data_IF_440602025839
#
_entry.id   IF_440602025839
#
_cell.length_a   1.000
_cell.length_b   1.000
_cell.length_c   1.000
_cell.angle_alpha   90.00
_cell.angle_beta   90.00
_cell.angle_gamma   90.00
#
_symmetry.space_group_name_H-M   'P 1'
#
loop_
_entity.id
_entity.type
_entity.pdbx_description
1 polymer ?
#
# COMPACT_ATOMS: atom_id res chain seq x y z
N UNK A 1 53.96 -10.99 33.94
CA UNK A 1 52.79 -11.27 33.54
C UNK A 1 52.14 -10.34 32.15
N UNK A 2 52.64 -10.45 31.48
CA UNK A 2 51.91 -9.67 29.99
C UNK A 2 51.91 -10.97 29.01
N UNK A 3 51.06 -12.27 29.52
CA UNK A 3 50.23 -13.39 28.66
C UNK A 3 48.91 -13.50 28.76
N UNK A 4 48.40 -12.71 29.05
CA UNK A 4 46.83 -12.51 29.42
C UNK A 4 45.87 -12.20 28.13
N UNK A 5 46.24 -11.17 27.47
CA UNK A 5 45.82 -10.11 26.35
C UNK A 5 45.50 -10.29 24.76
N UNK A 6 45.76 -11.74 24.62
CA UNK A 6 46.16 -12.59 23.66
C UNK A 6 45.11 -13.51 23.27
N UNK A 7 43.64 -13.78 23.96
CA UNK A 7 42.50 -14.63 23.77
C UNK A 7 41.43 -14.57 23.43
N UNK A 8 40.69 -12.93 22.83
CA UNK A 8 39.66 -12.56 22.71
C UNK A 8 39.67 -12.36 21.27
N UNK A 9 40.55 -12.72 20.49
CA UNK A 9 40.04 -12.27 19.04
C UNK A 9 40.00 -13.44 18.24
N UNK A 10 39.30 -14.46 18.97
CA UNK A 10 38.87 -15.85 18.65
C UNK A 10 37.79 -15.57 17.46
N UNK A 11 37.86 -15.28 16.20
CA UNK A 11 37.12 -15.40 15.09
C UNK A 11 35.39 -15.62 15.28
N UNK A 12 34.83 -14.43 15.55
CA UNK A 12 33.68 -14.53 14.97
C UNK A 12 33.71 -14.67 13.33
N UNK A 13 33.41 -15.96 12.82
CA UNK A 13 33.16 -16.22 11.86
C UNK A 13 32.06 -15.17 10.61
N UNK A 14 31.99 -14.43 10.36
CA UNK A 14 31.46 -13.32 9.93
C UNK A 14 30.37 -14.38 9.08
N UNK A 15 29.07 -15.10 9.78
CA UNK A 15 28.12 -15.62 9.48
C UNK A 15 27.82 -14.60 8.22
N UNK A 16 28.20 -14.78 6.95
CA UNK A 16 27.48 -14.16 5.26
C UNK A 16 26.12 -14.40 5.34
N UNK A 17 25.64 -13.23 5.60
CA UNK A 17 24.34 -12.82 5.85
C UNK A 17 23.69 -13.98 4.41
N UNK A 18 22.20 -14.55 4.94
CA UNK A 18 22.15 -16.08 3.93
C UNK A 18 21.44 -14.67 2.47
N UNK A 19 22.41 -15.22 1.16
CA UNK A 19 22.09 -14.80 -0.20
C UNK A 19 20.76 -15.08 -0.18
N UNK A 20 20.09 -14.25 0.07
CA UNK A 20 18.39 -13.69 -0.21
C UNK A 20 17.94 -14.63 -1.62
N UNK A 21 16.91 -15.26 -1.60
CA UNK A 21 16.58 -16.54 -2.99
C UNK A 21 16.54 -14.79 -4.29
N UNK A 22 16.34 -15.00 -5.55
CA UNK A 22 15.63 -14.29 -6.31
C UNK A 22 14.34 -13.72 -6.32
N UNK A 23 13.61 -14.85 -5.61
CA UNK A 23 11.94 -14.56 -4.99
C UNK A 23 12.25 -13.46 -3.86
N UNK A 24 13.13 -13.42 -3.32
CA UNK A 24 13.50 -12.37 -2.17
C UNK A 24 13.70 -11.15 -2.45
N UNK A 25 14.54 -11.05 -3.41
CA UNK A 25 15.01 -10.42 -4.07
C UNK A 25 14.38 -9.36 -4.67
N UNK A 26 13.48 -9.77 -5.65
CA UNK A 26 12.29 -9.29 -6.41
C UNK A 26 11.07 -8.90 -5.78
N UNK A 27 10.60 -10.07 -4.86
CA UNK A 27 9.66 -9.15 -3.39
C UNK A 27 10.03 -7.92 -2.89
N UNK A 28 11.66 -7.87 -2.20
CA UNK A 28 12.29 -6.70 -1.98
C UNK A 28 12.69 -5.42 -2.83
N UNK A 29 12.45 -5.09 -4.30
CA UNK A 29 13.03 -4.87 -5.06
C UNK A 29 11.67 -4.27 -5.73
N UNK A 30 10.68 -4.85 -5.90
CA UNK A 30 9.58 -4.73 -6.54
C UNK A 30 8.04 -4.19 -5.68
N UNK A 31 8.23 -4.90 -4.30
CA UNK A 31 7.49 -4.26 -3.53
C UNK A 31 7.47 -3.70 -2.12
N UNK A 32 8.65 -4.24 -1.59
CA UNK A 32 9.05 -3.73 -0.30
C UNK A 32 10.02 -2.26 -0.52
N UNK A 33 10.57 -1.85 -1.64
CA UNK A 33 11.23 -0.36 -1.41
C UNK A 33 9.90 0.50 -1.50
N UNK A 34 9.15 0.10 -3.21
CA UNK A 34 8.01 0.92 -3.30
C UNK A 34 7.41 1.76 -2.10
N UNK A 35 6.55 0.44 -1.14
CA UNK A 35 6.07 0.29 -0.13
C UNK A 35 6.34 1.59 1.55
N UNK A 36 7.94 1.38 1.19
CA UNK A 36 8.49 2.13 2.26
C UNK A 36 8.47 3.50 1.76
N UNK A 37 9.28 3.61 0.42
CA UNK A 37 9.03 4.79 -0.11
C UNK A 37 7.75 5.73 -0.07
N UNK A 38 6.64 5.44 -0.57
CA UNK A 38 5.18 5.47 -0.30
C UNK A 38 4.38 5.94 1.12
N UNK A 39 5.28 5.35 2.07
CA UNK A 39 4.94 5.15 3.65
C UNK A 39 5.08 5.91 4.07
N UNK A 40 6.76 6.59 3.59
CA UNK A 40 7.54 7.12 4.44
C UNK A 40 6.75 9.33 3.97
N UNK A 41 6.99 9.16 2.71
CA UNK A 41 5.87 10.70 2.36
C UNK A 41 4.70 10.82 3.02
N UNK A 42 3.56 9.87 3.33
CA UNK A 42 2.45 9.63 3.74
C UNK A 42 3.19 10.09 5.49
N UNK A 43 3.76 9.51 6.15
CA UNK A 43 4.00 9.91 7.72
C UNK A 43 4.67 11.04 7.42
N UNK A 44 5.59 11.88 6.59
CA UNK A 44 6.16 12.84 6.93
C UNK A 44 4.82 13.80 6.23
N UNK A 45 4.06 13.69 5.67
CA UNK A 45 2.81 15.03 4.92
C UNK A 45 1.71 14.88 6.47
N UNK A 46 1.44 13.40 6.99
CA UNK A 46 0.59 13.32 8.06
C UNK A 46 1.67 14.52 9.48
N UNK A 47 2.53 13.92 9.47
CA UNK A 47 3.58 14.73 11.15
C UNK A 47 3.44 15.58 10.62
N UNK A 48 3.63 16.59 9.58
CA UNK A 48 3.54 18.14 9.23
C UNK A 48 2.17 18.70 9.08
N UNK A 49 1.13 18.62 8.45
CA UNK A 49 -0.13 18.67 8.29
C UNK A 49 -1.56 18.04 8.95
N UNK A 50 -1.54 16.81 8.65
CA UNK A 50 -2.65 15.93 9.15
C UNK A 50 -2.19 15.49 10.54
N UNK A 51 -1.98 15.88 11.08
CA UNK A 51 -1.86 15.38 12.33
C UNK A 51 -3.01 14.14 13.01
N UNK A 52 -4.19 15.34 12.97
CA UNK A 52 -5.31 14.42 13.39
C UNK A 52 -6.07 13.25 13.61
N UNK A 53 -5.48 12.82 12.23
CA UNK A 53 -5.85 11.70 11.24
C UNK A 53 -5.05 10.59 11.26
N UNK A 54 -3.82 10.95 12.48
CA UNK A 54 -2.56 10.13 12.56
C UNK A 54 -2.85 8.70 12.97
N UNK A 55 -3.48 8.81 13.61
CA UNK A 55 -3.43 7.00 14.27
C UNK A 55 -4.61 6.21 13.51
N UNK A 56 -5.63 6.84 13.03
CA UNK A 56 -6.14 6.45 11.69
C UNK A 56 -4.95 5.65 10.45
N UNK A 57 -4.25 6.57 10.09
CA UNK A 57 -3.61 6.32 8.79
C UNK A 57 -2.29 5.26 9.07
N UNK A 58 -1.65 5.26 10.55
CA UNK A 58 -1.21 4.29 10.76
C UNK A 58 -1.43 3.03 11.07
N UNK A 59 -2.80 3.03 11.72
CA UNK A 59 -3.22 1.69 11.53
C UNK A 59 -3.67 1.26 10.29
N UNK A 60 -4.10 1.72 9.14
CA UNK A 60 -4.14 1.68 7.67
C UNK A 60 -2.67 1.20 7.39
N UNK A 61 -1.92 1.82 7.09
CA UNK A 61 -0.93 1.73 6.54
C UNK A 61 -0.53 0.37 7.41
N UNK A 62 -0.40 0.30 8.46
CA UNK A 62 -0.01 -1.20 9.18
C UNK A 62 -0.78 -2.49 8.93
N UNK A 63 -1.71 -2.17 8.09
CA UNK A 63 -3.00 -3.23 7.74
C UNK A 63 -2.27 -3.54 6.90
N UNK A 64 -2.73 -2.74 5.58
CA UNK A 64 -2.49 -2.68 4.02
C UNK A 64 -1.24 -3.02 3.73
N UNK A 65 -0.10 -1.80 4.27
CA UNK A 65 1.25 -1.48 3.12
C UNK A 65 2.39 -2.75 3.84
N UNK A 66 1.54 -3.23 4.97
CA UNK A 66 3.32 -3.69 5.98
C UNK A 66 3.02 -5.33 6.29
N UNK A 67 1.49 -5.88 6.40
CA UNK A 67 0.85 -6.97 6.52
C UNK A 67 0.72 -7.77 5.54
N UNK A 68 -0.20 -6.94 4.67
CA UNK A 68 -1.65 -7.73 4.07
C UNK A 68 -1.08 -7.82 2.03
N UNK A 69 -0.23 -6.63 1.62
CA UNK A 69 -0.09 -5.91 0.53
C UNK A 69 1.14 -7.06 0.05
N UNK A 70 2.15 -7.07 1.20
CA UNK A 70 3.38 -7.72 0.80
C UNK A 70 2.98 -9.64 1.16
N UNK A 71 2.30 -9.88 1.74
CA UNK A 71 2.07 -11.38 2.10
C UNK A 71 1.01 -11.36 0.97
N UNK A 72 0.16 -11.07 0.54
CA UNK A 72 -0.71 -11.17 -0.86
C UNK A 72 0.32 -11.91 -2.06
N UNK A 73 1.06 -10.46 -2.36
CA UNK A 73 1.96 -10.45 -3.83
C UNK A 73 2.62 -11.35 -3.31
N UNK A 74 3.35 -11.52 -2.16
CA UNK A 74 4.87 -12.34 -2.35
C UNK A 74 4.02 -13.86 -2.09
N UNK A 75 2.60 -14.18 -1.90
CA UNK A 75 2.22 -15.67 -1.74
C UNK A 75 1.25 -16.04 -3.41
N UNK A 76 0.84 -14.98 -3.74
CA UNK A 76 0.12 -15.14 -5.06
C UNK A 76 0.68 -15.26 -6.08
N UNK A 77 2.04 -14.49 -6.76
CA UNK A 77 1.98 -14.14 -7.50
C UNK A 77 3.10 -14.90 -7.96
N UNK A 78 3.49 -15.32 -8.70
CA UNK A 78 4.54 -16.55 -9.87
C UNK A 78 5.81 -15.60 -9.81
N UNK A 79 7.05 -16.32 -9.80
CA UNK A 79 8.64 -15.68 -9.42
C UNK A 79 8.35 -14.84 -10.78
N UNK A 80 8.14 -15.55 -12.18
CA UNK A 80 7.93 -14.31 -12.83
C UNK A 80 7.01 -13.60 -13.20
N UNK A 81 5.93 -13.35 -12.65
CA UNK A 81 5.12 -12.11 -11.97
C UNK A 81 5.97 -10.91 -11.12
N UNK A 82 6.24 -11.40 -10.50
CA UNK A 82 7.10 -11.01 -9.26
C UNK A 82 8.26 -10.43 -9.66
N UNK A 83 8.75 -10.78 -10.25
CA UNK A 83 10.19 -9.99 -11.26
C UNK A 83 9.71 -8.67 -12.01
N UNK A 84 8.59 -8.92 -12.77
CA UNK A 84 7.99 -8.08 -13.67
C UNK A 84 7.22 -6.98 -12.76
N UNK A 85 6.92 -7.33 -11.88
CA UNK A 85 6.05 -6.45 -11.25
C UNK A 85 6.65 -4.98 -11.22
N UNK A 86 5.77 -3.88 -11.70
CA UNK A 86 6.18 -2.40 -11.73
C UNK A 86 6.51 -2.14 -9.99
N UNK A 87 7.27 -1.84 -9.12
CA UNK A 87 6.85 -1.39 -7.74
C UNK A 87 6.11 0.50 -7.93
N UNK A 88 6.10 0.99 -9.34
CA UNK A 88 5.32 2.35 -9.04
C UNK A 88 3.59 1.58 -9.29
N UNK A 89 3.36 0.75 -10.18
CA UNK A 89 1.83 0.14 -9.82
C UNK A 89 2.13 -0.51 -8.32
N UNK A 90 2.30 -1.38 -7.65
CA UNK A 90 2.24 -1.06 -6.35
C UNK A 90 2.17 0.03 -5.44
N UNK A 91 2.35 0.93 -5.77
CA UNK A 91 2.76 2.46 -4.85
C UNK A 91 1.44 3.07 -5.10
N UNK A 92 1.16 2.86 -6.76
CA UNK A 92 -0.47 3.53 -7.47
C UNK A 92 -1.56 3.07 -6.38
N UNK A 93 -1.69 1.71 -6.86
CA UNK A 93 -2.75 0.82 -5.86
C UNK A 93 -2.59 0.51 -4.50
N UNK A 94 -1.87 1.30 -4.01
CA UNK A 94 -1.61 1.94 -2.33
C UNK A 94 -2.09 2.95 -2.70
N UNK A 95 -1.73 4.30 -2.71
CA UNK A 95 -2.26 5.24 -3.08
C UNK A 95 -3.87 5.56 -3.09
N UNK A 96 -4.23 4.51 -4.39
CA UNK A 96 -5.63 4.91 -4.66
C UNK A 96 -6.56 4.37 -3.31
N UNK A 97 -6.22 3.01 -3.22
CA UNK A 97 -7.15 2.17 -1.66
C UNK A 97 -6.41 3.19 -0.39
N UNK A 98 -5.73 4.24 -0.31
CA UNK A 98 -5.35 5.00 0.63
C UNK A 98 -6.31 6.16 0.76
N UNK A 99 -6.27 6.89 -0.36
CA UNK A 99 -7.13 7.86 -1.05
C UNK A 99 -8.75 7.80 -0.83
N UNK A 100 -9.01 6.67 -1.39
CA UNK A 100 -10.46 6.14 -1.07
C UNK A 100 -10.61 6.09 0.84
N UNK A 101 -9.72 5.56 1.65
CA UNK A 101 -10.25 5.37 3.12
C UNK A 101 -9.90 6.97 3.00
N UNK A 102 -9.13 7.82 2.73
CA UNK A 102 -9.48 9.34 3.39
C UNK A 102 -10.74 10.11 2.68
N UNK A 103 -11.29 9.43 1.63
CA UNK A 103 -12.71 10.17 1.09
C UNK A 103 -13.44 9.96 2.07
N UNK A 104 -13.85 8.60 2.69
CA UNK A 104 -14.54 7.94 3.44
C UNK A 104 -14.32 8.74 4.63
N UNK A 105 -13.01 8.82 5.42
CA UNK A 105 -12.97 9.63 6.95
C UNK A 105 -13.52 11.52 6.69
N UNK A 106 -13.46 12.02 5.33
CA UNK A 106 -13.50 13.57 5.34
C UNK A 106 -15.14 13.33 5.21
N UNK A 107 -16.08 12.61 4.73
CA UNK A 107 -17.61 13.03 4.85
C UNK A 107 -18.02 12.55 5.72
N UNK A 108 -17.72 12.08 6.78
CA UNK A 108 -17.32 11.46 8.38
C UNK A 108 -17.05 13.10 9.40
N UNK A 109 -15.96 13.15 9.16
CA UNK A 109 -15.77 13.88 9.99
C UNK A 109 -15.19 15.25 9.31
N UNK A 110 -15.40 16.67 9.32
CA UNK A 110 -15.13 17.93 9.02
C UNK A 110 -13.73 18.61 9.66
N UNK A 111 -12.35 17.82 9.15
CA UNK A 111 -11.27 18.93 9.88
C UNK A 111 -11.83 19.81 9.68
N UNK A 112 -11.67 21.12 10.83
CA UNK A 112 -12.34 22.32 11.06
C UNK A 112 -11.18 23.10 10.47
N UNK A 113 -9.80 23.11 9.96
CA UNK A 113 -8.80 23.68 9.23
C UNK A 113 -8.27 23.11 8.04
N UNK A 114 -9.43 22.26 7.08
CA UNK A 114 -8.47 21.96 5.96
C UNK A 114 -9.75 22.27 5.04
N UNK A 115 -9.73 22.26 3.42
CA UNK A 115 -10.23 22.55 2.79
C UNK A 115 -11.05 21.05 2.51
N UNK A 116 -12.31 21.45 1.87
CA UNK A 116 -13.56 19.93 1.52
C UNK A 116 -12.33 18.77 0.69
N UNK A 117 -11.55 19.33 -0.18
CA UNK A 117 -10.69 18.36 -0.93
C UNK A 117 -9.70 18.08 -0.21
N UNK A 118 -9.29 18.04 0.94
CA UNK A 118 -7.78 18.06 1.61
C UNK A 118 -8.01 16.31 1.04
N UNK A 119 -8.45 15.57 0.87
CA UNK A 119 -7.96 14.03 0.74
C UNK A 119 -7.56 14.05 -0.77
N UNK A 120 -7.56 14.98 -1.50
CA UNK A 120 -7.49 15.00 -3.39
C UNK A 120 -5.65 15.58 -2.67
N UNK A 121 -5.89 16.82 -2.40
CA UNK A 121 -4.94 17.49 -2.08
C UNK A 121 -3.62 16.43 -1.77
N UNK A 122 -4.19 15.90 -0.86
CA UNK A 122 -2.69 15.15 -0.01
C UNK A 122 -2.58 13.93 -0.67
N UNK A 123 -3.33 12.91 -1.76
CA UNK A 123 -3.11 11.82 -2.99
C UNK A 123 -2.28 12.75 -3.59
N UNK A 124 -2.10 13.74 -4.47
CA UNK A 124 -1.57 14.59 -5.18
C UNK A 124 -0.30 15.10 -4.56
N UNK A 125 -0.37 15.20 -3.62
CA UNK A 125 1.05 15.78 -3.02
C UNK A 125 2.29 14.19 -3.03
N UNK A 126 1.53 13.64 -2.45
CA UNK A 126 2.02 12.23 -2.30
C UNK A 126 2.37 11.08 -3.76
N UNK A 127 1.74 11.70 -4.55
CA UNK A 127 2.16 11.15 -5.93
C UNK A 127 3.19 11.97 -6.98
N UNK A 128 3.07 12.94 -6.49
CA UNK A 128 4.02 13.85 -6.96
C UNK A 128 5.53 13.37 -6.28
N UNK A 129 5.66 13.82 -5.26
CA UNK A 129 6.33 13.30 -4.03
C UNK A 129 7.37 11.81 -4.48
N UNK A 130 6.53 10.86 -4.81
CA UNK A 130 6.91 9.82 -5.27
C UNK A 130 7.21 9.62 -6.71
N UNK A 131 7.15 10.21 -7.63
CA UNK A 131 7.22 10.65 -8.66
C UNK A 131 6.79 9.24 -9.55
N UNK A 132 4.93 8.53 -9.30
CA UNK A 132 4.45 7.70 -9.51
C UNK A 132 3.58 7.77 -11.05
N UNK A 133 3.81 9.21 -11.87
CA UNK A 133 3.52 9.35 -13.16
C UNK A 133 4.60 9.72 -14.44
N UNK A 134 5.62 9.99 -13.90
CA UNK A 134 7.20 10.71 -14.83
C UNK A 134 8.04 9.80 -15.26
N UNK A 135 7.56 8.33 -15.51
CA UNK A 135 8.37 7.44 -16.53
C UNK A 135 7.85 7.36 -17.68
N UNK A 136 8.94 7.62 -18.62
CA UNK A 136 8.73 7.04 -19.95
C UNK A 136 8.52 5.61 -20.32
N UNK A 137 8.78 5.29 -19.67
CA UNK A 137 9.29 3.91 -19.99
C UNK A 137 8.27 2.39 -19.43
N UNK A 138 7.02 3.23 -18.17
CA UNK A 138 5.98 2.65 -17.72
C UNK A 138 4.70 2.70 -18.16
N UNK A 139 4.76 1.72 -19.25
CA UNK A 139 3.51 1.17 -20.08
C UNK A 139 1.99 1.42 -19.17
N UNK A 140 1.92 1.54 -18.16
CA UNK A 140 0.83 1.52 -17.69
C UNK A 140 0.84 2.80 -17.08
N UNK A 141 1.44 3.99 -18.00
CA UNK A 141 1.25 5.56 -17.07
C UNK A 141 -0.40 6.14 -17.53
N UNK A 142 -0.91 5.97 -18.75
CA UNK A 142 -2.40 6.24 -19.11
C UNK A 142 -3.70 5.54 -18.54
N UNK A 143 -3.41 4.28 -18.09
CA UNK A 143 -4.16 3.65 -16.63
C UNK A 143 -4.11 4.56 -15.61
N UNK A 144 -2.95 4.51 -15.29
CA UNK A 144 -2.54 4.92 -13.97
C UNK A 144 -3.35 6.35 -13.48
N UNK A 145 -3.02 7.59 -15.11
CA UNK A 145 -3.40 8.56 -15.00
C UNK A 145 -5.31 8.41 -15.19
N UNK A 146 -5.70 7.89 -15.46
CA UNK A 146 -7.29 7.36 -15.34
C UNK A 146 -7.66 7.13 -14.43
N UNK A 147 -7.06 6.01 -13.54
CA UNK A 147 -7.38 5.71 -12.27
C UNK A 147 -7.06 6.62 -11.09
N UNK A 148 -6.35 7.79 -11.61
CA UNK A 148 -6.17 8.98 -10.29
C UNK A 148 -6.55 9.95 -10.66
N UNK A 149 -7.46 9.91 -11.98
CA UNK A 149 -8.46 11.36 -12.48
C UNK A 149 -9.63 10.81 -11.50
N UNK A 150 -10.11 9.10 -11.47
CA UNK A 150 -11.11 9.08 -10.43
C UNK A 150 -11.71 9.53 -8.89
N UNK A 151 -12.59 10.31 -9.06
CA UNK A 151 -13.47 10.99 -8.03
C UNK A 151 -14.52 10.04 -7.42
N UNK A 152 -14.48 8.66 -8.11
CA UNK A 152 -15.64 7.83 -7.23
C UNK A 152 -15.06 7.23 -6.02
N UNK A 153 -15.58 7.41 -4.82
CA UNK A 153 -15.64 6.40 -3.67
C UNK A 153 -16.26 5.06 -4.02
N UNK A 154 -15.33 4.31 -3.52
CA UNK A 154 -15.54 2.70 -3.42
C UNK A 154 -16.43 2.34 -2.81
N UNK A 155 -17.06 1.87 -3.25
CA UNK A 155 -18.34 0.95 -2.68
C UNK A 155 -17.83 -0.20 -2.23
N UNK A 156 -18.11 -0.28 -0.62
CA UNK A 156 -17.64 -1.30 0.77
C UNK A 156 -18.46 -1.68 1.75
N UNK A 157 -19.86 -1.26 1.16
CA UNK A 157 -21.31 -1.19 2.14
C UNK A 157 -21.43 -2.58 1.93
N UNK A 158 -21.83 -3.74 1.07
CA UNK A 158 -21.85 -5.12 0.73
C UNK A 158 -20.73 -5.48 0.54
N UNK A 159 -21.52 -6.16 1.51
CA UNK A 159 -20.18 -8.00 2.33
C UNK A 159 -20.23 -8.63 0.94
N UNK A 160 -19.15 -8.97 0.23
CA UNK A 160 -19.02 -10.16 -0.46
C UNK A 160 -18.79 -11.31 0.44
N UNK A 161 -20.16 -12.32 0.12
CA UNK A 161 -19.62 -13.85 1.29
C UNK A 161 -19.66 -15.14 0.19
N UNK A 162 -18.92 -15.81 -0.07
CA UNK A 162 -18.90 -16.68 -0.74
C UNK A 162 -19.96 -18.11 -0.32
N UNK A 163 -20.22 -17.79 0.83
CA UNK A 163 -21.66 -18.97 1.24
C UNK A 163 -23.10 -17.77 1.42
N UNK A 164 -22.76 -16.89 0.65
CA UNK A 164 -24.47 -16.30 -0.32
C UNK A 164 -24.46 -15.74 -1.31
N UNK A 165 -25.17 -16.63 -1.82
CA UNK A 165 -25.16 -16.11 -3.40
C UNK A 165 -25.34 -14.93 -4.07
N UNK A 166 -26.31 -14.50 -3.53
CA UNK A 166 -26.64 -12.88 -3.12
C UNK A 166 -25.71 -12.03 -2.79
N UNK A 167 -24.56 -12.30 -2.54
CA UNK A 167 -23.38 -11.44 -1.98
C UNK A 167 -22.20 -11.76 -2.68
N UNK A 168 -22.10 -12.21 -3.93
CA UNK A 168 -20.80 -12.87 -4.81
C UNK A 168 -20.36 -11.66 -5.65
N UNK A 169 -20.78 -10.59 -6.03
CA UNK A 169 -20.82 -9.70 -6.93
C UNK A 169 -19.39 -9.09 -6.50
N UNK A 170 -18.70 -9.31 -7.28
CA UNK A 170 -17.01 -8.15 -7.15
C UNK A 170 -17.48 -6.63 -7.50
N UNK A 171 -17.17 -5.21 -6.77
CA UNK A 171 -17.14 -4.57 -7.45
C UNK A 171 -16.38 -4.04 -8.84
N UNK A 172 -17.02 -3.04 -9.52
CA UNK A 172 -16.10 -2.91 -10.73
C UNK A 172 -14.76 -2.36 -10.31
N UNK A 173 -14.68 -1.03 -9.46
CA UNK A 173 -13.48 -0.55 -9.31
C UNK A 173 -12.01 -1.21 -8.70
N UNK A 174 -12.72 -2.75 -8.58
CA UNK A 174 -11.54 -3.37 -7.98
C UNK A 174 -10.78 -3.99 -9.66
N UNK A 175 -10.77 -3.85 -10.44
CA UNK A 175 -10.83 -4.71 -11.45
C UNK A 175 -9.18 -4.00 -12.18
N UNK A 176 -9.54 -2.42 -12.27
CA UNK A 176 -8.31 -2.04 -12.67
C UNK A 176 -7.29 -1.76 -11.74
N UNK A 177 -7.36 -2.12 -10.54
CA UNK A 177 -6.48 -1.86 -9.83
C UNK A 177 -5.32 -3.20 -9.39
N UNK A 178 -6.55 -4.28 -9.69
CA UNK A 178 -6.26 -5.56 -9.48
C UNK A 178 -5.21 -6.01 -11.11
N UNK A 179 -5.37 -5.47 -12.09
CA UNK A 179 -4.53 -5.82 -12.89
C UNK A 179 -3.12 -5.13 -12.75
N UNK A 180 -2.96 -3.91 -12.30
CA UNK A 180 -1.85 -3.29 -12.00
C UNK A 180 -1.14 -4.08 -11.38
N UNK A 181 -1.46 -4.57 -9.97
CA UNK A 181 -0.95 -5.72 -9.45
C UNK A 181 -0.62 -6.85 -9.92
N UNK A 182 -1.02 -7.48 -11.28
CA UNK A 182 -1.71 -8.81 -11.50
C UNK A 182 -2.24 -10.27 -10.20
N UNK A 183 -3.44 -9.08 -9.74
CA UNK A 183 -3.69 -9.98 -8.54
C UNK A 183 -5.53 -10.21 -9.06
N UNK A 184 -5.98 -10.71 -8.43
CA UNK A 184 -7.49 -11.24 -8.62
C UNK A 184 -8.40 -9.84 -8.07
N UNK A 185 -9.20 -9.48 -8.52
CA UNK A 185 -10.32 -8.41 -8.19
C UNK A 185 -10.63 -8.28 -6.73
N UNK A 186 -11.41 -9.82 -6.69
CA UNK A 186 -11.94 -10.16 -5.24
C UNK A 186 -10.47 -9.81 -4.08
N UNK A 187 -9.41 -10.19 -4.77
CA UNK A 187 -8.16 -10.06 -3.63
C UNK A 187 -8.08 -8.77 -3.20
N UNK A 188 -8.27 -7.36 -4.17
CA UNK A 188 -8.27 -5.90 -4.02
C UNK A 188 -9.47 -5.81 -2.56
N UNK A 189 -10.56 -6.10 -3.15
CA UNK A 189 -12.06 -5.61 -2.50
C UNK A 189 -11.06 -6.33 -0.88
N UNK A 190 -11.21 -8.00 -0.38
CA UNK A 190 -11.25 -8.50 0.84
C UNK A 190 -10.08 -7.97 1.60
N UNK A 191 -9.11 -7.04 1.82
CA UNK A 191 -8.18 -6.27 1.73
C UNK A 191 -8.70 -4.86 2.35
N UNK A 192 -9.32 -4.11 1.57
CA UNK A 192 -9.48 -2.41 0.97
C UNK A 192 -11.00 -2.48 2.42
N UNK A 193 -11.78 -3.66 2.14
CA UNK A 193 -12.89 -3.49 3.00
C UNK A 193 -13.34 -3.27 4.27
N UNK A 194 -12.52 -5.00 4.54
CA UNK A 194 -12.11 -4.88 5.90
C UNK A 194 -11.88 -3.68 7.04
N UNK A 195 -10.77 -3.37 6.11
CA UNK A 195 -10.00 -2.13 7.28
C UNK A 195 -10.68 -0.84 7.22
N UNK A 196 -11.48 -0.73 5.96
CA UNK A 196 -12.88 0.43 6.26
C UNK A 196 -13.83 -0.32 7.11
N UNK A 197 -14.05 -1.16 7.27
CA UNK A 197 -15.42 -1.25 8.08
C UNK A 197 -14.81 -1.01 9.40
N UNK A 198 -13.61 -1.44 9.60
CA UNK A 198 -13.43 -1.47 11.29
C UNK A 198 -12.85 0.36 11.49
N UNK A 199 -12.63 1.19 10.72
CA UNK A 199 -12.20 2.30 10.52
C UNK A 199 -13.59 3.06 10.45
N UNK A 200 -14.68 2.91 9.89
CA UNK A 200 -15.95 3.41 10.15
C UNK A 200 -16.86 3.02 11.14
N UNK A 201 -16.49 1.68 11.41
CA UNK A 201 -17.23 1.80 12.68
C UNK A 201 -16.65 2.19 14.11
N UNK A 202 -15.74 2.29 14.00
CA UNK A 202 -14.79 2.97 15.43
C UNK A 202 -15.45 4.63 15.35
N UNK A 203 -16.10 5.05 14.32
CA UNK A 203 -16.48 6.20 14.32
C UNK A 203 -18.12 6.61 14.59
N UNK A 204 -19.02 5.26 14.69
CA UNK A 204 -20.11 5.35 15.34
C UNK A 204 -20.82 5.18 16.79
#
# INVERSE_FOLDING_TARGET
MLGLLKKLSSGKKKQSEPTLSERDLNGRNHVGYPTMQLSREIDKLVKAKYAPIKRIVKFYIAMLFFKWGPSVINTTLSDEQLANLSGRNVQMVYLLLFRDMLRHISSLAKLKHFAEDWPEQFAQEILENCNMLSDSDDVDIAKKEALFANTQLFDIDNTIDPDHLENTVIPDWTIPLAELIMLKPATIYHCHRPLMAVILKKKK
#
